data_IF_313935641983
#
_entry.id   IF_313935641983
#
_cell.length_a   1.000
_cell.length_b   1.000
_cell.length_c   1.000
_cell.angle_alpha   90.00
_cell.angle_beta   90.00
_cell.angle_gamma   90.00
#
_symmetry.space_group_name_H-M   'P 1'
#
loop_
_entity.id
_entity.type
_entity.pdbx_description
1 polymer ?
#
# COMPACT_ATOMS: atom_id res chain seq x y z
N UNK A 1 30.56 43.75 5.70
CA UNK A 1 29.90 43.18 5.13
C UNK A 1 30.12 42.25 3.65
N UNK A 2 30.17 40.85 4.15
CA UNK A 2 30.33 39.73 3.55
C UNK A 2 28.92 39.29 3.41
N UNK A 3 28.46 39.45 1.95
CA UNK A 3 26.97 38.88 1.43
C UNK A 3 27.76 37.70 1.50
N UNK A 4 26.97 36.15 1.63
CA UNK A 4 27.49 35.08 1.56
C UNK A 4 26.34 34.50 0.43
N UNK A 5 26.81 34.21 -0.99
CA UNK A 5 25.68 33.56 -1.70
C UNK A 5 25.76 32.17 -1.41
N UNK A 6 24.75 31.69 -0.86
CA UNK A 6 24.67 30.21 -1.04
C UNK A 6 24.44 30.22 -1.89
N UNK A 7 25.39 29.14 -2.89
CA UNK A 7 24.75 28.09 -3.94
C UNK A 7 23.81 27.35 -3.82
N UNK A 8 22.78 27.16 -4.05
CA UNK A 8 21.82 26.27 -4.54
C UNK A 8 22.67 25.16 -5.26
N UNK A 9 22.55 24.01 -4.41
CA UNK A 9 23.09 22.78 -4.47
C UNK A 9 22.51 22.11 -5.87
N UNK A 10 23.38 21.97 -6.84
CA UNK A 10 22.66 21.76 -8.32
C UNK A 10 21.18 20.23 -8.23
N UNK A 11 20.50 20.77 -8.54
CA UNK A 11 19.58 19.47 -8.68
C UNK A 11 19.98 18.29 -9.46
N UNK A 12 20.31 16.88 -8.83
CA UNK A 12 20.63 15.70 -9.28
C UNK A 12 19.79 15.34 -10.27
N UNK A 13 20.78 14.99 -11.42
CA UNK A 13 20.55 14.47 -12.84
C UNK A 13 19.15 13.54 -12.82
N UNK A 14 18.35 13.85 -12.86
CA UNK A 14 16.63 13.38 -12.89
C UNK A 14 15.51 13.83 -12.10
N UNK A 15 15.80 14.66 -11.74
CA UNK A 15 14.92 15.85 -10.77
C UNK A 15 14.12 16.58 -12.11
N UNK A 16 12.68 15.89 -12.78
CA UNK A 16 12.54 17.11 -13.75
C UNK A 16 11.65 17.94 -13.13
N UNK A 17 11.93 19.29 -14.19
CA UNK A 17 10.90 20.43 -13.50
C UNK A 17 9.87 19.97 -14.35
N UNK A 18 8.88 19.14 -13.83
CA UNK A 18 7.89 19.40 -14.02
C UNK A 18 6.78 18.55 -12.94
N UNK A 19 5.73 18.54 -12.47
CA UNK A 19 4.27 18.45 -11.41
C UNK A 19 4.71 16.40 -11.78
N UNK A 20 6.21 15.93 -11.56
CA UNK A 20 5.35 14.58 -11.28
C UNK A 20 5.35 14.78 -9.84
N UNK A 21 4.93 13.78 -9.20
CA UNK A 21 4.32 13.59 -7.76
C UNK A 21 5.38 12.93 -7.13
N UNK A 22 6.16 13.74 -5.98
CA UNK A 22 7.13 13.27 -5.58
C UNK A 22 6.79 11.74 -5.14
N UNK A 23 7.65 10.95 -5.84
CA UNK A 23 8.13 9.39 -5.61
C UNK A 23 8.56 9.12 -4.28
N UNK A 24 7.60 9.21 -3.40
CA UNK A 24 8.15 8.65 -1.50
C UNK A 24 8.90 7.16 -1.92
N UNK A 25 10.13 7.40 -2.11
CA UNK A 25 10.60 6.15 -1.49
C UNK A 25 10.17 5.38 -0.45
N UNK A 26 9.64 4.62 0.16
CA UNK A 26 9.83 4.41 2.17
C UNK A 26 10.82 3.18 1.48
N UNK A 27 11.95 3.19 2.11
CA UNK A 27 12.82 2.08 2.18
C UNK A 27 12.69 1.51 3.13
N UNK A 28 11.60 0.28 3.77
CA UNK A 28 11.15 -0.34 4.89
C UNK A 28 12.30 -1.12 4.61
N UNK A 29 13.54 -1.30 5.32
CA UNK A 29 14.49 -1.74 6.37
C UNK A 29 14.28 -2.60 6.98
N UNK A 30 14.09 -4.12 6.57
CA UNK A 30 13.92 -5.54 7.50
C UNK A 30 14.84 -5.96 8.23
N UNK A 31 15.79 -4.46 8.85
CA UNK A 31 16.74 -5.56 9.95
C UNK A 31 16.24 -5.17 11.26
N UNK A 32 16.77 -6.05 12.26
CA UNK A 32 16.34 -5.39 13.58
C UNK A 32 15.98 -4.48 14.18
N UNK A 33 16.83 -3.94 13.46
CA UNK A 33 17.27 -2.57 14.22
C UNK A 33 15.87 -1.55 13.89
N UNK A 34 15.01 -1.98 13.11
CA UNK A 34 13.82 -0.96 12.61
C UNK A 34 12.75 -1.85 13.64
N UNK A 35 12.72 -2.26 14.71
CA UNK A 35 12.16 -2.58 15.67
C UNK A 35 11.56 -1.43 16.34
N UNK A 36 12.64 -0.23 16.10
CA UNK A 36 12.13 1.35 16.94
C UNK A 36 10.87 1.59 16.51
N UNK A 37 9.98 1.73 16.87
CA UNK A 37 8.53 2.34 17.33
C UNK A 37 8.88 3.69 16.06
N UNK A 38 8.19 3.46 15.04
CA UNK A 38 7.86 4.75 14.52
C UNK A 38 6.73 5.28 15.45
N UNK A 39 7.42 6.27 16.15
CA UNK A 39 6.22 6.78 16.97
C UNK A 39 5.79 6.21 17.87
N UNK A 40 5.70 6.36 19.50
CA UNK A 40 4.71 5.56 20.32
C UNK A 40 3.63 5.71 19.96
N UNK A 41 2.83 4.60 20.14
CA UNK A 41 1.53 3.91 19.30
C UNK A 41 1.26 3.81 18.56
N UNK A 42 2.01 3.61 17.81
CA UNK A 42 1.48 3.50 16.17
C UNK A 42 1.26 2.07 15.73
N UNK A 43 1.45 1.01 16.66
CA UNK A 43 1.47 -0.33 16.88
C UNK A 43 1.66 -1.33 15.61
N UNK A 44 3.13 -1.01 14.88
CA UNK A 44 3.41 -1.52 13.71
C UNK A 44 4.13 -2.71 13.95
N UNK A 45 4.03 -3.89 14.08
CA UNK A 45 4.80 -5.40 14.36
C UNK A 45 4.75 -5.69 12.91
N UNK A 46 6.16 -5.63 12.56
CA UNK A 46 6.34 -6.22 11.15
C UNK A 46 5.71 -5.84 10.07
N UNK A 47 6.04 -4.14 9.46
CA UNK A 47 5.33 -4.18 8.40
C UNK A 47 5.98 -4.82 7.02
N UNK A 48 5.19 -5.12 6.20
CA UNK A 48 5.56 -5.69 5.26
C UNK A 48 5.35 -4.88 4.16
N UNK A 49 4.36 -4.09 4.07
CA UNK A 49 3.86 -3.52 2.72
C UNK A 49 3.33 -2.00 3.12
N UNK A 50 4.11 -1.20 1.59
CA UNK A 50 3.11 0.06 2.38
C UNK A 50 2.66 0.46 0.79
N UNK A 51 1.41 1.46 0.54
CA UNK A 51 1.07 2.22 -0.44
C UNK A 51 0.94 3.47 -0.04
N UNK A 52 1.26 4.61 -1.05
CA UNK A 52 0.39 6.01 -0.97
C UNK A 52 -0.66 6.62 -1.75
N UNK A 53 -1.50 6.75 -1.53
CA UNK A 53 -2.54 7.41 -2.16
C UNK A 53 -2.08 8.86 -3.07
N UNK A 54 -3.19 9.18 -3.81
CA UNK A 54 -2.86 10.20 -4.46
C UNK A 54 -2.64 12.32 -3.32
N UNK A 55 -2.89 11.71 -2.64
CA UNK A 55 -3.15 12.63 -1.27
C UNK A 55 -1.87 12.53 -0.57
N UNK A 56 -1.04 11.48 -0.53
CA UNK A 56 0.06 10.94 0.09
C UNK A 56 -0.07 10.77 0.94
N UNK A 57 -1.11 10.04 1.76
CA UNK A 57 -1.70 9.04 2.72
C UNK A 57 -0.93 7.81 2.35
N UNK A 58 -0.30 7.35 3.57
CA UNK A 58 0.42 5.62 3.44
C UNK A 58 -0.73 4.93 4.20
N UNK A 59 -1.08 3.49 3.14
CA UNK A 59 -1.26 2.60 4.01
C UNK A 59 -0.02 1.51 4.36
N UNK A 60 -0.25 0.90 5.39
CA UNK A 60 0.99 0.35 5.69
C UNK A 60 0.17 -1.12 6.32
N UNK A 61 0.06 -1.92 5.76
CA UNK A 61 0.15 -3.49 6.08
C UNK A 61 1.46 -4.42 6.61
N UNK A 62 0.51 -4.95 7.92
CA UNK A 62 1.66 -5.51 9.18
C UNK A 62 1.31 -6.95 9.39
N UNK A 63 2.32 -8.09 9.45
CA UNK A 63 2.33 -8.96 9.50
C UNK A 63 1.34 -9.68 10.86
N UNK A 64 2.15 -9.22 12.12
CA UNK A 64 1.58 -9.63 13.31
C UNK A 64 -0.20 -9.08 14.26
N UNK A 65 -0.22 -7.72 13.38
CA UNK A 65 -1.61 -7.66 13.79
C UNK A 65 -2.99 -7.58 12.46
N UNK A 66 -2.01 -8.53 11.67
CA UNK A 66 -3.23 -8.69 10.27
C UNK A 66 -4.01 -7.74 10.05
N UNK A 67 -3.54 -6.74 10.06
CA UNK A 67 -4.31 -5.13 9.56
C UNK A 67 -3.45 -4.20 8.54
N UNK A 68 -4.23 -3.61 8.09
CA UNK A 68 -3.53 -1.89 7.28
C UNK A 68 -4.07 -0.95 8.16
N UNK A 69 -3.22 -0.24 8.53
CA UNK A 69 -3.51 1.18 8.93
C UNK A 69 -3.41 2.04 7.85
N UNK A 70 -3.54 3.12 8.02
CA UNK A 70 -3.45 4.40 6.91
C UNK A 70 -3.05 5.56 7.76
N UNK A 71 -1.75 6.07 7.72
CA UNK A 71 -0.86 7.06 8.14
C UNK A 71 -1.17 8.68 7.07
N UNK A 72 -2.01 9.86 8.38
CA UNK A 72 -1.89 11.02 7.41
C UNK A 72 -0.22 11.44 6.93
N UNK A 73 -0.61 11.97 5.71
CA UNK A 73 0.72 12.76 4.98
C UNK A 73 1.35 14.04 6.02
N UNK A 74 0.30 14.73 6.42
CA UNK A 74 0.87 15.70 6.91
C UNK A 74 1.27 15.60 8.26
N UNK A 75 0.96 14.80 9.40
CA UNK A 75 1.67 13.87 10.45
C UNK A 75 2.60 12.97 10.89
N UNK A 76 2.33 11.95 10.01
CA UNK A 76 2.10 11.10 9.67
C UNK A 76 1.97 9.83 10.88
N UNK A 77 0.88 10.18 11.62
CA UNK A 77 -0.30 9.78 12.44
C UNK A 77 -0.96 8.63 12.01
N UNK A 78 -1.36 7.62 13.03
CA UNK A 78 -2.59 6.73 12.32
C UNK A 78 -3.98 7.65 11.59
N UNK A 79 -4.58 7.60 10.67
CA UNK A 79 -5.76 7.97 10.70
C UNK A 79 -6.79 7.18 11.26
N UNK A 80 -7.50 7.61 12.52
CA UNK A 80 -8.25 6.67 13.45
C UNK A 80 -9.49 6.94 12.60
N UNK A 81 -9.85 7.64 11.56
CA UNK A 81 -10.98 7.67 11.32
C UNK A 81 -11.32 6.35 9.86
N UNK A 82 -10.25 6.07 9.64
CA UNK A 82 -9.91 5.05 8.25
C UNK A 82 -10.61 3.66 9.30
N UNK A 83 -11.63 2.93 8.33
CA UNK A 83 -11.77 1.40 8.97
C UNK A 83 -12.07 1.66 10.41
N UNK A 84 -12.25 0.26 11.15
CA UNK A 84 -12.44 0.08 12.56
C UNK A 84 -11.25 0.89 13.10
N UNK A 85 -11.39 2.30 14.05
CA UNK A 85 -10.47 2.31 14.68
C UNK A 85 -8.97 2.76 13.71
N UNK A 86 -8.62 3.44 12.62
CA UNK A 86 -7.71 3.33 11.80
C UNK A 86 -6.80 2.40 11.04
N UNK A 87 -7.70 0.90 11.57
CA UNK A 87 -7.17 -0.24 11.03
C UNK A 87 -8.09 -1.45 10.44
N UNK A 88 -7.96 -1.47 9.07
CA UNK A 88 -8.90 -2.46 8.55
C UNK A 88 -8.01 -4.04 8.54
N UNK A 89 -8.98 -4.74 9.20
CA UNK A 89 -8.78 -5.82 9.17
C UNK A 89 -9.67 -7.08 8.24
N UNK A 90 -10.54 -6.37 8.00
CA UNK A 90 -11.92 -7.44 6.82
C UNK A 90 -12.54 -8.00 7.58
N UNK A 91 -13.31 -9.10 6.74
CA UNK A 91 -13.90 -9.93 7.22
C UNK A 91 -13.98 -11.13 5.78
N UNK A 92 -14.49 -12.02 6.40
CA UNK A 92 -14.37 -13.20 4.88
C UNK A 92 -13.42 -13.26 4.08
N UNK A 93 -13.88 -13.42 2.55
CA UNK A 93 -13.03 -13.29 1.81
C UNK A 93 -12.08 -12.48 1.77
N UNK A 94 -12.10 -11.55 2.58
CA UNK A 94 -11.53 -9.81 2.29
C UNK A 94 -10.42 -9.26 3.61
N UNK A 95 -10.34 -10.26 4.49
CA UNK A 95 -9.87 -10.29 5.55
C UNK A 95 -8.02 -10.25 5.21
N UNK A 96 -7.97 -9.34 5.39
CA UNK A 96 -5.99 -8.82 5.50
C UNK A 96 -4.78 -9.58 6.22
N UNK A 97 -5.23 -10.90 6.48
CA UNK A 97 -4.08 -11.99 6.91
C UNK A 97 -3.19 -12.01 6.12
N UNK A 98 -2.06 -11.29 6.85
CA UNK A 98 -0.78 -10.78 6.05
C UNK A 98 -0.40 -10.56 4.37
N UNK A 99 -1.10 -9.24 4.70
CA UNK A 99 -1.09 -8.23 3.44
C UNK A 99 0.44 -8.22 3.25
N UNK A 100 1.00 -9.30 2.09
CA UNK A 100 1.93 -8.99 1.15
C UNK A 100 2.41 -7.98 0.69
N UNK A 101 1.16 -7.32 -0.18
CA UNK A 101 1.69 -5.89 -1.22
C UNK A 101 0.12 -5.18 -1.14
N UNK A 102 0.06 -4.25 -1.33
CA UNK A 102 -0.52 -3.11 -1.16
C UNK A 102 -0.57 -2.42 -2.44
N UNK A 103 -1.39 -1.74 -3.20
CA UNK A 103 -1.76 -1.37 -4.34
C UNK A 103 -2.95 0.04 -4.03
N UNK A 104 -2.75 1.02 -4.05
CA UNK A 104 -3.81 2.20 -4.85
C UNK A 104 -3.86 2.82 -5.81
N UNK A 105 -5.35 2.26 -6.27
CA UNK A 105 -6.01 3.28 -7.52
C UNK A 105 -7.31 3.44 -7.64
N UNK A 106 -7.37 4.41 -7.84
CA UNK A 106 -8.83 5.38 -8.12
C UNK A 106 -9.66 5.01 -6.80
N UNK A 107 -9.33 5.29 -5.96
CA UNK A 107 -10.01 5.29 -4.73
C UNK A 107 -10.16 3.66 -4.38
N UNK A 108 -9.09 3.05 -4.64
CA UNK A 108 -9.62 1.68 -4.01
C UNK A 108 -8.14 0.97 -3.71
N UNK A 109 -8.21 0.46 -2.31
CA UNK A 109 -7.22 -0.57 -1.87
C UNK A 109 -7.42 -2.05 -2.19
N UNK A 110 -5.95 -1.94 -3.20
CA UNK A 110 -5.79 -3.56 -4.21
C UNK A 110 -4.97 -4.45 -2.65
N UNK A 111 -5.33 -5.40 -2.25
CA UNK A 111 -4.77 -6.75 -1.41
C UNK A 111 -4.27 -7.48 -1.30
N UNK A 112 -3.38 -8.14 -1.70
CA UNK A 112 -2.64 -9.52 -1.96
C UNK A 112 -2.57 -10.13 -0.59
N UNK A 113 -3.62 -10.61 0.23
CA UNK A 113 -3.08 -11.90 1.23
C UNK A 113 -3.13 -12.87 1.63
N UNK A 114 -1.98 -13.03 1.74
CA UNK A 114 -1.44 -14.27 1.94
C UNK A 114 -1.67 -15.59 2.65
N UNK A 115 -2.03 -15.19 3.20
CA UNK A 115 -2.93 -16.85 4.21
C UNK A 115 -4.17 -16.99 4.17
N UNK A 116 -4.79 -15.67 3.59
CA UNK A 116 -6.38 -15.89 3.25
C UNK A 116 -6.02 -16.48 2.06
N UNK A 117 -5.31 -16.97 1.11
CA UNK A 117 -5.10 -16.60 -0.51
C UNK A 117 -5.99 -16.35 -1.33
N UNK A 118 -5.77 -14.86 -1.03
CA UNK A 118 -7.04 -14.43 -1.92
C UNK A 118 -5.99 -12.60 -2.16
N UNK A 119 -6.61 -12.08 -3.26
CA UNK A 119 -6.17 -11.02 -3.93
C UNK A 119 -7.68 -10.29 -3.56
N UNK A 120 -7.44 -9.21 -2.60
CA UNK A 120 -9.02 -8.03 -2.92
C UNK A 120 -9.01 -7.08 -2.63
N UNK A 121 -10.56 -6.62 -2.87
CA UNK A 121 -10.45 -4.76 -3.58
C UNK A 121 -10.96 -4.49 -2.22
N UNK A 122 -10.89 -2.81 -1.58
CA UNK A 122 -12.04 -2.66 -0.70
C UNK A 122 -11.96 -1.13 -0.99
N UNK A 123 -13.19 -0.16 -1.12
CA UNK A 123 -13.28 0.98 -1.77
C UNK A 123 -13.16 1.64 -0.53
N UNK A 124 -11.78 2.60 -0.28
CA UNK A 124 -11.72 3.52 0.57
C UNK A 124 -12.45 4.54 0.87
N UNK A 125 -13.47 5.09 0.48
CA UNK A 125 -14.39 6.15 1.14
C UNK A 125 -16.12 5.10 1.77
N UNK A 126 -16.22 3.89 1.77
CA UNK A 126 -16.97 3.29 2.11
C UNK A 126 -16.31 2.08 3.48
N UNK A 127 -14.82 1.65 2.88
CA UNK A 127 -14.52 0.45 3.83
C UNK A 127 -14.85 -0.74 3.51
N UNK A 128 -16.03 -0.89 1.98
CA UNK A 128 -16.63 -2.34 1.42
C UNK A 128 -15.36 -2.76 0.99
N UNK A 129 -15.60 -4.03 0.96
CA UNK A 129 -14.91 -5.20 -0.02
C UNK A 129 -15.80 -5.33 -1.24
N UNK A 130 -15.94 -5.26 -2.35
CA UNK A 130 -16.55 -4.96 -3.37
C UNK A 130 -16.11 -6.26 -4.21
N UNK A 131 -14.73 -6.73 -4.14
CA UNK A 131 -14.39 -7.93 -5.04
C UNK A 131 -13.11 -8.51 -4.39
N UNK A 132 -13.30 -9.96 -4.41
CA UNK A 132 -11.93 -10.98 -4.16
C UNK A 132 -12.13 -12.06 -5.18
N UNK A 133 -10.85 -12.64 -5.28
CA UNK A 133 -9.91 -13.78 -6.20
C UNK A 133 -9.15 -14.59 -5.49
N UNK A 134 -9.23 -15.73 -5.44
CA UNK A 134 -8.59 -16.75 -5.20
C UNK A 134 -7.46 -17.16 -5.50
N UNK A 135 -6.12 -16.67 -4.89
CA UNK A 135 -4.92 -17.20 -5.35
C UNK A 135 -4.10 -17.59 -4.63
N UNK A 136 -3.60 -18.69 -4.28
CA UNK A 136 -2.96 -19.66 -3.20
C UNK A 136 -1.64 -19.11 -3.01
N UNK A 137 -1.48 -18.30 -1.56
CA UNK A 137 -0.63 -17.80 -1.18
C UNK A 137 -0.63 -16.45 -1.93
N UNK A 138 -1.56 -15.70 -1.92
CA UNK A 138 -1.15 -14.45 -2.81
C UNK A 138 0.21 -13.14 -2.32
N UNK A 139 0.88 -12.95 -3.73
CA UNK A 139 2.32 -12.35 -2.81
C UNK A 139 2.46 -11.03 -3.67
N UNK A 140 2.01 -10.60 -4.87
CA UNK A 140 2.24 -9.22 -5.36
C UNK A 140 0.98 -9.05 -6.16
N UNK A 141 0.94 -7.79 -6.40
CA UNK A 141 -0.10 -6.90 -7.47
C UNK A 141 0.90 -5.56 -8.22
N UNK A 142 0.40 -5.85 -9.29
CA UNK A 142 1.08 -4.74 -9.95
C UNK A 142 -0.10 -4.38 -10.82
N UNK A 143 -0.72 -2.65 -11.33
CA UNK A 143 -1.41 -2.29 -11.90
C UNK A 143 -0.90 -1.39 -12.74
N UNK A 144 -1.77 -0.97 -14.15
CA UNK A 144 -0.93 -0.49 -14.94
C UNK A 144 -2.04 -0.30 -16.53
N UNK A 145 -2.41 0.86 -16.75
CA UNK A 145 -3.30 1.06 -17.69
C UNK A 145 -5.00 0.46 -17.25
N UNK A 146 -5.03 1.09 -15.57
CA UNK A 146 -6.51 -0.09 -15.35
C UNK A 146 -6.51 -1.55 -15.31
N UNK A 147 -5.09 -2.14 -15.53
CA UNK A 147 -5.15 -3.28 -15.65
C UNK A 147 -4.46 -4.10 -14.27
N UNK A 148 -4.86 -4.68 -14.00
CA UNK A 148 -4.39 -5.30 -12.56
C UNK A 148 -3.72 -7.16 -12.92
N UNK A 149 -2.31 -6.80 -12.39
CA UNK A 149 -1.58 -8.29 -12.42
C UNK A 149 -1.38 -8.82 -10.75
N UNK A 150 -2.37 -10.26 -10.68
CA UNK A 150 -1.92 -10.22 -9.41
C UNK A 150 -1.22 -11.79 -9.53
N UNK A 151 -0.25 -12.25 -8.33
CA UNK A 151 0.76 -13.48 -8.19
C UNK A 151 0.57 -14.68 -6.97
N UNK A 152 0.65 -15.43 -6.95
CA UNK A 152 0.90 -16.37 -5.81
C UNK A 152 2.00 -16.70 -6.03
N UNK A 153 2.39 -17.59 -4.74
CA UNK A 153 3.73 -18.14 -4.63
C UNK A 153 3.89 -19.54 -5.46
N UNK A 154 2.82 -20.46 -5.52
CA UNK A 154 3.25 -21.66 -7.00
C UNK A 154 2.15 -21.37 -8.11
N UNK A 155 2.59 -20.16 -8.55
CA UNK A 155 2.44 -19.26 -10.49
C UNK A 155 1.05 -19.01 -10.36
N UNK A 156 0.04 -19.31 -9.38
CA UNK A 156 -1.15 -18.99 -9.51
C UNK A 156 -0.96 -17.47 -9.93
N UNK A 157 -1.99 -16.86 -10.93
CA UNK A 157 -2.08 -15.36 -11.28
C UNK A 157 -3.55 -15.52 -11.73
N UNK A 158 -4.20 -13.60 -11.47
CA UNK A 158 -4.53 -13.15 -12.46
C UNK A 158 -4.58 -11.97 -12.92
N UNK A 159 -5.12 -11.65 -14.28
CA UNK A 159 -5.48 -10.80 -15.02
C UNK A 159 -6.49 -9.96 -14.98
N UNK A 160 -6.95 -8.81 -14.93
CA UNK A 160 -8.63 -8.39 -14.38
C UNK A 160 -8.29 -6.73 -15.06
N UNK A 161 -9.16 -6.76 -15.59
CA UNK A 161 -9.47 -5.23 -16.53
C UNK A 161 -10.24 -4.54 -15.38
N UNK A 162 -9.79 -3.20 -14.73
CA UNK A 162 -10.57 -2.62 -13.69
C UNK A 162 -11.61 -1.78 -14.27
N UNK A 163 -11.54 -1.54 -15.32
CA UNK A 163 -12.52 -0.42 -15.98
C UNK A 163 -13.65 -1.41 -16.53
N UNK A 164 -13.87 -2.36 -16.51
CA UNK A 164 -14.96 -3.36 -17.17
C UNK A 164 -15.32 -4.49 -16.20
N UNK A 165 -14.53 -4.49 -14.79
CA UNK A 165 -14.35 -5.49 -13.66
C UNK A 165 -14.65 -6.93 -14.30
N UNK A 166 -13.79 -7.20 -15.59
CA UNK A 166 -13.88 -8.87 -15.63
C UNK A 166 -12.38 -9.26 -15.60
N UNK A 167 -11.95 -10.48 -15.46
CA UNK A 167 -11.01 -11.17 -15.83
C UNK A 167 -10.76 -11.06 -17.21
N UNK A 168 -9.24 -11.58 -17.50
CA UNK A 168 -8.84 -11.44 -19.10
C UNK A 168 -8.07 -12.92 -18.97
N UNK A 169 -8.75 -13.79 -19.59
CA UNK A 169 -8.23 -15.11 -19.85
C UNK A 169 -6.89 -14.93 -20.83
N UNK A 170 -5.78 -15.69 -20.32
CA UNK A 170 -4.30 -15.87 -21.27
C UNK A 170 -5.06 -16.97 -22.10
#
# INVERSE_FOLDING_TARGET
LFSGSSYAKNIPPGSGIGDVPANILILLDKSGSMSVRMTSGSGFMYPYSAAADSSGDVYVGSYWTYGIKKLTYATGAVDTSFASSGTYTGSGNCRSYYPMNIKIHNGYMYVASYYQHRVFRVNLSTGACDWNHYIRYARNIAIGNNILYATGYYGNAVIRNLSTNSNISC
#
